data_IF_206527559666
#
_entry.id   IF_206527559666
#
_cell.length_a   1.000
_cell.length_b   1.000
_cell.length_c   1.000
_cell.angle_alpha   90.00
_cell.angle_beta   90.00
_cell.angle_gamma   90.00
#
_symmetry.space_group_name_H-M   'P 1'
#
loop_
_entity.id
_entity.type
_entity.pdbx_description
1 polymer ?
#
# COMPACT_ATOMS: atom_id res chain seq x y z
N UNK A 1 9.02 3.19 -12.80
CA UNK A 1 10.54 2.68 -13.25
C UNK A 1 10.60 3.13 -11.75
N UNK A 2 11.66 1.33 -11.20
CA UNK A 2 11.93 1.65 -9.85
C UNK A 2 11.53 0.58 -9.60
N UNK A 3 11.58 0.03 -8.08
CA UNK A 3 11.50 -0.93 -7.43
C UNK A 3 10.01 -1.11 -7.52
N UNK A 4 9.21 -2.93 -7.41
CA UNK A 4 7.96 -3.48 -7.47
C UNK A 4 7.24 -3.34 -5.97
N UNK A 5 6.47 -3.07 -5.64
CA UNK A 5 5.76 -3.08 -4.04
C UNK A 5 4.42 -3.49 -4.12
N UNK A 6 4.56 -4.99 -4.12
CA UNK A 6 2.93 -5.98 -4.01
C UNK A 6 2.59 -6.11 -2.77
N UNK A 7 1.30 -5.97 -2.67
CA UNK A 7 0.72 -6.39 -1.04
C UNK A 7 -0.07 -7.50 -1.55
N UNK A 8 -0.57 -8.46 -0.79
CA UNK A 8 -0.59 -9.80 -0.69
C UNK A 8 -1.54 -9.95 1.03
N UNK A 9 -3.16 -10.55 0.57
CA UNK A 9 -3.22 -11.29 2.11
C UNK A 9 -2.86 -12.82 1.98
N UNK A 10 -2.64 -13.22 3.09
CA UNK A 10 -2.06 -14.60 3.63
C UNK A 10 -3.59 -15.47 4.13
N UNK A 11 -3.61 -16.49 4.16
CA UNK A 11 -4.93 -17.81 4.30
C UNK A 11 -5.37 -17.42 5.61
N UNK A 12 -4.40 -17.09 6.69
CA UNK A 12 -4.96 -16.47 7.72
C UNK A 12 -4.94 -14.60 8.15
N UNK A 13 -5.49 -14.31 7.32
CA UNK A 13 -5.99 -12.86 6.88
C UNK A 13 -5.05 -12.27 7.31
N UNK A 14 -3.76 -12.34 7.11
CA UNK A 14 -2.62 -11.56 7.39
C UNK A 14 -2.02 -10.87 6.22
N UNK A 15 -1.36 -9.98 6.44
CA UNK A 15 -1.16 -8.89 5.29
C UNK A 15 0.36 -8.38 4.89
N UNK A 16 0.87 -9.04 3.75
CA UNK A 16 2.17 -9.24 3.70
C UNK A 16 2.24 -8.02 2.66
N UNK A 17 3.78 -7.84 2.42
CA UNK A 17 4.19 -6.62 1.60
C UNK A 17 6.01 -7.77 0.96
N UNK A 18 5.87 -7.73 -0.46
CA UNK A 18 7.07 -7.95 -1.39
C UNK A 18 7.45 -6.77 -1.59
N UNK A 19 9.02 -6.27 -1.72
CA UNK A 19 9.57 -5.45 -2.57
C UNK A 19 10.57 -6.53 -3.95
N UNK A 20 10.58 -6.38 -4.94
CA UNK A 20 10.93 -7.10 -6.06
C UNK A 20 10.64 -8.39 -6.18
N UNK A 21 9.42 -8.43 -5.48
CA UNK A 21 9.48 -10.52 -5.63
C UNK A 21 10.34 -11.18 -5.03
N UNK A 22 10.91 -10.26 -3.56
CA UNK A 22 11.73 -11.12 -2.57
C UNK A 22 10.64 -11.43 -1.59
N UNK A 23 11.27 -12.31 -0.23
CA UNK A 23 10.65 -12.95 0.50
C UNK A 23 9.43 -11.71 1.25
N UNK A 24 8.53 -12.19 1.59
CA UNK A 24 7.35 -11.60 2.31
C UNK A 24 7.97 -11.08 3.71
N UNK A 25 7.41 -9.71 3.94
CA UNK A 25 7.55 -9.24 5.20
C UNK A 25 6.01 -8.57 5.83
N UNK A 26 5.81 -8.56 6.91
CA UNK A 26 4.48 -8.25 7.26
C UNK A 26 4.35 -6.64 7.16
N UNK A 27 3.14 -5.83 6.39
CA UNK A 27 2.83 -4.67 6.41
C UNK A 27 3.36 -3.79 7.06
N UNK A 28 2.82 -3.82 8.39
CA UNK A 28 3.54 -3.39 9.50
C UNK A 28 4.95 -3.03 9.63
N UNK A 29 5.84 -3.84 9.18
CA UNK A 29 7.16 -3.34 9.24
C UNK A 29 7.50 -2.12 8.22
N UNK A 30 6.62 -1.79 7.00
CA UNK A 30 6.73 -1.18 6.05
C UNK A 30 5.80 0.22 6.66
N UNK A 31 4.96 -0.14 7.45
CA UNK A 31 4.05 1.23 8.25
C UNK A 31 5.26 1.69 8.94
N UNK A 32 5.98 0.92 9.61
CA UNK A 32 7.15 0.99 10.67
C UNK A 32 8.21 1.95 10.06
N UNK A 33 8.74 1.64 8.73
CA UNK A 33 9.63 2.31 8.05
C UNK A 33 9.13 3.60 7.47
N UNK A 34 8.01 3.91 7.31
CA UNK A 34 7.60 4.94 6.90
C UNK A 34 7.59 6.26 8.91
N UNK A 35 7.28 5.42 9.63
CA UNK A 35 7.24 6.08 10.80
C UNK A 35 6.18 6.34 11.33
N UNK A 36 5.00 5.50 11.12
CA UNK A 36 4.15 4.71 12.17
C UNK A 36 4.01 3.87 13.34
N UNK A 37 3.15 4.19 13.91
CA UNK A 37 3.19 3.52 15.48
C UNK A 37 1.93 2.52 15.42
N UNK A 38 2.29 1.69 16.66
CA UNK A 38 0.76 1.01 16.42
C UNK A 38 -0.66 1.45 16.80
N UNK A 39 -0.61 2.35 17.34
CA UNK A 39 -1.78 2.95 17.89
C UNK A 39 -2.22 3.71 16.22
N UNK A 40 -1.19 4.50 15.75
CA UNK A 40 -1.69 4.94 14.69
C UNK A 40 -2.14 4.12 13.64
N UNK A 41 -1.22 3.06 13.22
CA UNK A 41 -1.96 1.67 12.45
C UNK A 41 -2.89 1.49 12.86
N UNK A 42 -3.26 1.57 13.49
CA UNK A 42 -4.76 0.48 14.46
C UNK A 42 -6.01 1.81 14.23
N UNK A 43 -5.75 2.60 14.63
CA UNK A 43 -6.58 4.07 13.98
C UNK A 43 -6.61 4.54 12.89
N UNK A 44 -6.10 4.13 11.92
CA UNK A 44 -5.84 4.46 10.32
C UNK A 44 -6.68 3.52 9.66
N UNK A 45 -6.77 1.93 10.32
CA UNK A 45 -7.55 0.92 9.14
C UNK A 45 -8.64 0.44 10.38
N UNK A 46 -9.12 0.64 11.75
CA UNK A 46 -10.00 -0.07 12.60
C UNK A 46 -10.58 1.35 12.97
N UNK A 47 -12.07 1.50 13.04
CA UNK A 47 -12.82 2.45 13.79
C UNK A 47 -13.09 2.00 15.02
N UNK A 48 -12.72 3.21 16.06
CA UNK A 48 -12.65 2.35 17.35
C UNK A 48 -14.38 2.58 17.86
N UNK A 49 -14.30 1.84 19.27
CA UNK A 49 -15.30 1.64 20.33
C UNK A 49 -15.12 2.22 21.73
N UNK A 50 -15.62 3.17 21.95
CA UNK A 50 -15.11 3.82 23.46
C UNK A 50 -15.77 3.04 24.43
N UNK A 51 -15.27 2.49 25.59
CA UNK A 51 -16.34 2.12 26.14
C UNK A 51 -15.98 2.67 27.74
N UNK A 52 -16.62 3.66 28.67
CA UNK A 52 -16.64 4.12 30.41
C UNK A 52 -16.88 2.84 30.89
N UNK A 53 -15.65 2.97 31.66
CA UNK A 53 -15.40 1.81 33.23
C UNK A 53 -16.29 2.31 34.08
N UNK A 54 -16.91 1.86 34.54
CA UNK A 54 -17.79 2.37 35.85
C UNK A 54 -17.18 1.19 37.16
N UNK A 55 -17.14 1.34 38.32
CA UNK A 55 -16.62 0.81 39.38
C UNK A 55 -17.46 -0.52 39.91
N UNK A 56 -18.77 -0.22 39.50
CA UNK A 56 -19.58 -2.04 39.32
C UNK A 56 -20.05 -2.34 38.11
N UNK A 57 -19.13 -3.53 37.99
CA UNK A 57 -19.60 -5.07 37.27
C UNK A 57 -20.37 -4.50 35.11
N UNK A 58 -19.92 -3.45 35.38
CA UNK A 58 -20.88 -2.95 33.55
C UNK A 58 -20.04 -1.77 33.36
N UNK A 59 -20.18 -1.78 32.03
CA UNK A 59 -19.10 -0.87 31.44
C UNK A 59 -20.32 -0.27 30.42
N UNK A 60 -20.49 1.23 30.06
CA UNK A 60 -21.21 1.85 29.08
C UNK A 60 -20.36 2.08 27.82
N UNK A 61 -21.19 1.32 26.59
CA UNK A 61 -20.31 1.41 25.11
C UNK A 61 -21.20 3.02 24.62
N UNK A 62 -20.10 3.68 23.94
CA UNK A 62 -20.90 4.88 23.32
C UNK A 62 -21.41 4.46 22.30
N UNK A 63 -22.76 3.93 21.32
CA UNK A 63 -23.55 3.12 20.94
C UNK A 63 -23.09 4.04 19.12
N UNK A 64 -22.86 3.44 18.78
CA UNK A 64 -23.10 3.36 17.07
C UNK A 64 -24.11 2.59 16.81
N UNK A 65 -25.58 2.56 16.69
CA UNK A 65 -26.03 1.62 16.46
C UNK A 65 -25.93 0.61 15.25
N UNK A 66 -25.61 1.14 13.89
CA UNK A 66 -25.19 0.76 12.76
C UNK A 66 -24.22 -0.17 12.83
N UNK A 67 -23.04 -0.62 13.94
CA UNK A 67 -21.79 -1.02 14.85
C UNK A 67 -22.76 -2.48 14.68
N UNK A 68 -23.92 -2.26 15.31
CA UNK A 68 -24.71 -3.73 15.96
C UNK A 68 -25.44 -4.72 15.10
N UNK A 69 -25.46 -3.49 13.50
CA UNK A 69 -26.28 -4.95 12.48
C UNK A 69 -25.90 -6.08 12.31
N UNK A 70 -26.46 -6.93 12.25
CA UNK A 70 -26.32 -8.46 12.11
C UNK A 70 -25.50 -9.25 13.42
N UNK A 71 -24.82 -8.39 14.45
CA UNK A 71 -24.24 -9.07 15.57
C UNK A 71 -25.36 -9.76 16.57
N UNK A 72 -25.04 -10.53 17.34
CA UNK A 72 -25.93 -11.32 18.06
C UNK A 72 -25.57 -11.21 19.35
N UNK A 73 -26.03 -10.71 20.63
CA UNK A 73 -25.91 -10.13 21.58
C UNK A 73 -26.25 -10.87 22.70
N UNK A 74 -25.38 -11.38 24.04
CA UNK A 74 -25.60 -12.69 24.81
C UNK A 74 -26.52 -11.99 25.99
N UNK A 75 -26.91 -10.45 25.70
CA UNK A 75 -28.15 -9.82 26.82
C UNK A 75 -29.17 -9.41 26.06
N UNK A 76 -29.67 -8.74 26.75
CA UNK A 76 -30.64 -7.91 26.47
C UNK A 76 -30.60 -6.67 26.33
N UNK A 77 -31.02 -6.47 25.02
CA UNK A 77 -30.47 -5.07 24.73
C UNK A 77 -32.01 -4.02 25.20
N UNK A 78 -32.01 -2.80 25.98
CA UNK A 78 -32.97 -2.44 26.21
C UNK A 78 -32.86 -0.41 25.65
N UNK A 79 -34.16 -0.27 25.35
CA UNK A 79 -33.97 1.34 25.06
C UNK A 79 -35.67 1.49 25.80
N UNK A 80 -35.10 2.61 26.46
CA UNK A 80 -36.13 3.75 27.14
C UNK A 80 -36.93 2.64 28.48
N UNK A 81 -35.98 1.61 28.69
CA UNK A 81 -36.30 0.67 30.09
C UNK A 81 -37.26 -0.67 29.38
N UNK A 82 -37.55 -0.82 27.76
CA UNK A 82 -38.14 -1.81 27.09
C UNK A 82 -37.09 -2.44 26.37
N UNK A 83 -36.96 -4.02 26.27
CA UNK A 83 -36.53 -4.67 25.77
C UNK A 83 -36.88 -4.58 24.26
N UNK A 84 -35.66 -4.30 23.13
CA UNK A 84 -35.84 -4.04 22.36
C UNK A 84 -35.26 -5.38 21.34
N UNK A 85 -34.46 -5.81 21.77
CA UNK A 85 -34.00 -7.93 21.86
C UNK A 85 -33.73 -8.14 22.45
N UNK A 86 -34.26 -9.53 22.47
CA UNK A 86 -33.72 -10.50 23.74
C UNK A 86 -32.51 -11.28 23.44
N UNK A 87 -31.78 -11.64 24.52
CA UNK A 87 -30.37 -12.11 24.23
C UNK A 87 -30.27 -13.57 23.19
N UNK A 88 -29.56 -13.72 22.62
CA UNK A 88 -29.38 -14.77 21.56
C UNK A 88 -30.31 -14.43 20.15
N UNK A 89 -30.88 -13.20 19.95
CA UNK A 89 -31.74 -12.48 18.73
C UNK A 89 -30.67 -11.75 18.32
N UNK A 90 -30.86 -12.11 16.60
CA UNK A 90 -29.75 -11.39 15.61
C UNK A 90 -30.32 -9.94 15.65
N UNK A 91 -29.35 -9.08 15.68
CA UNK A 91 -29.93 -7.35 15.57
C UNK A 91 -30.60 -7.25 14.24
N UNK A 92 -31.38 -6.67 13.81
CA UNK A 92 -32.03 -6.89 12.58
C UNK A 92 -31.78 -4.85 11.90
N UNK A 93 -31.80 -5.10 10.77
CA UNK A 93 -32.39 -3.17 10.14
C UNK A 93 -33.33 -2.47 11.34
N UNK A 94 -34.91 -3.43 11.93
CA UNK A 94 -35.70 -2.68 12.04
C UNK A 94 -35.63 -2.08 13.44
N UNK A 95 -34.35 -3.04 14.44
CA UNK A 95 -33.96 -2.74 15.83
C UNK A 95 -33.34 -1.54 15.68
N UNK A 96 -32.45 -1.62 14.62
CA UNK A 96 -31.47 -0.37 14.68
C UNK A 96 -32.11 1.42 14.40
N UNK A 97 -33.23 1.09 13.47
CA UNK A 97 -33.94 2.34 13.52
C UNK A 97 -35.16 2.64 14.48
N UNK A 98 -34.97 1.64 15.52
CA UNK A 98 -35.52 1.72 16.87
C UNK A 98 -34.80 2.45 17.61
N UNK A 99 -33.07 2.37 17.48
CA UNK A 99 -32.32 2.57 18.90
C UNK A 99 -32.25 3.86 18.36
N UNK A 100 -31.88 4.42 16.55
CA UNK A 100 -32.05 5.85 16.19
C UNK A 100 -32.71 6.48 16.97
N UNK A 101 -33.70 6.08 16.41
CA UNK A 101 -35.35 7.03 16.84
C UNK A 101 -35.31 7.19 18.20
N UNK A 102 -34.93 6.38 19.25
CA UNK A 102 -35.16 6.60 20.39
C UNK A 102 -33.52 7.61 20.90
N UNK A 103 -32.56 7.81 19.87
CA UNK A 103 -31.55 8.88 20.33
C UNK A 103 -30.71 8.01 21.52
N UNK A 104 -30.41 6.77 21.60
CA UNK A 104 -29.63 6.17 22.54
C UNK A 104 -28.10 6.48 21.88
N UNK A 105 -27.36 6.89 22.80
CA UNK A 105 -26.05 7.63 22.45
C UNK A 105 -25.09 6.40 23.44
N UNK A 106 -25.72 5.78 24.40
CA UNK A 106 -24.81 5.01 25.06
C UNK A 106 -25.26 3.79 25.83
N UNK A 107 -25.09 2.64 26.12
CA UNK A 107 -25.20 1.39 26.15
C UNK A 107 -24.68 0.92 27.29
N UNK A 108 -25.64 0.46 28.28
CA UNK A 108 -25.00 -0.37 29.82
C UNK A 108 -24.89 -2.12 28.90
N UNK A 109 -23.48 -2.39 28.58
CA UNK A 109 -23.24 -3.77 28.35
C UNK A 109 -22.45 -4.02 29.99
N UNK A 110 -22.64 -5.83 29.87
CA UNK A 110 -21.46 -6.52 30.70
C UNK A 110 -20.52 -6.71 30.62
N UNK A 111 -19.50 -6.63 31.45
CA UNK A 111 -17.85 -7.01 31.43
C UNK A 111 -17.78 -8.19 30.62
N UNK A 112 -18.32 -9.16 30.42
CA UNK A 112 -18.30 -10.03 29.18
C UNK A 112 -18.21 -9.84 28.40
N UNK A 113 -18.88 -8.59 27.67
CA UNK A 113 -18.97 -8.69 26.17
C UNK A 113 -17.71 -7.40 26.01
N UNK A 114 -16.36 -7.06 26.76
CA UNK A 114 -15.54 -6.84 26.58
C UNK A 114 -14.75 -7.42 26.51
N UNK A 115 -14.85 -8.47 26.87
CA UNK A 115 -13.60 -9.36 27.28
C UNK A 115 -13.44 -9.63 25.71
N UNK A 116 -11.71 -10.28 25.39
CA UNK A 116 -11.49 -10.71 23.83
C UNK A 116 -11.46 -10.00 23.02
N UNK A 117 -11.94 -8.29 23.04
CA UNK A 117 -12.06 -7.20 22.19
C UNK A 117 -10.53 -6.52 22.08
N UNK A 118 -9.81 -6.09 21.17
CA UNK A 118 -8.49 -5.91 20.64
C UNK A 118 -8.68 -4.69 21.38
N UNK A 119 -7.16 -3.96 22.02
CA UNK A 119 -7.10 -2.87 22.42
C UNK A 119 -6.67 -2.04 21.16
N UNK A 120 -7.24 -0.53 21.26
CA UNK A 120 -6.91 0.18 20.07
C UNK A 120 -5.43 1.15 20.44
N UNK A 121 -5.03 1.33 21.65
CA UNK A 121 -4.09 1.75 22.05
C UNK A 121 -3.57 1.38 23.17
N UNK A 122 -2.60 1.97 23.93
CA UNK A 122 -1.35 1.76 25.12
C UNK A 122 -2.44 2.00 26.83
N UNK A 123 -3.04 1.08 27.09
CA UNK A 123 -3.51 1.89 28.35
C UNK A 123 -2.43 1.49 29.49
N UNK A 124 -2.42 2.99 30.66
CA UNK A 124 -1.40 3.26 30.88
C UNK A 124 -2.29 3.58 32.38
N UNK A 125 -1.36 3.62 33.97
CA UNK A 125 -1.95 4.08 35.08
C UNK A 125 -1.12 5.69 34.82
N UNK A 126 -2.53 6.62 35.06
CA UNK A 126 -2.17 8.01 35.27
C UNK A 126 -1.03 8.27 36.76
N UNK A 127 -1.42 7.58 37.57
CA UNK A 127 -0.59 7.84 39.00
C UNK A 127 0.91 7.06 38.67
N UNK A 128 1.27 6.18 38.24
CA UNK A 128 2.35 5.69 38.08
C UNK A 128 3.23 5.66 37.13
N UNK A 129 2.09 5.88 35.70
CA UNK A 129 3.16 5.91 34.54
C UNK A 129 3.63 4.24 34.10
N UNK A 130 2.67 3.52 34.64
CA UNK A 130 3.09 1.71 33.82
C UNK A 130 2.24 1.38 33.46
N UNK A 131 2.96 0.79 32.01
CA UNK A 131 1.76 0.26 30.89
C UNK A 131 1.12 -1.21 31.46
N UNK A 132 -0.28 -0.62 31.54
CA UNK A 132 -0.82 -1.64 32.36
C UNK A 132 -1.12 -3.15 30.77
N UNK A 133 -2.15 -2.44 29.84
CA UNK A 133 -1.99 -3.29 28.43
C UNK A 133 -1.80 -2.69 27.48
N UNK A 134 -0.55 -3.22 26.15
CA UNK A 134 -0.40 -2.31 25.27
C UNK A 134 -1.19 -2.87 23.98
N UNK A 135 -1.07 -1.75 23.25
CA UNK A 135 -2.15 -1.62 22.06
C UNK A 135 -1.98 -3.10 21.23
N UNK A 136 -3.18 -3.19 20.53
CA UNK A 136 -3.41 -4.86 20.18
C UNK A 136 -3.42 -5.64 21.08
N UNK A 137 -3.59 -5.65 22.33
CA UNK A 137 -3.48 -6.88 23.37
C UNK A 137 -5.39 -7.30 23.21
N UNK A 138 -5.45 -8.16 23.71
CA UNK A 138 -6.77 -8.73 24.27
C UNK A 138 -7.06 -8.17 25.58
N UNK A 139 -8.35 -7.63 25.98
CA UNK A 139 -8.98 -7.53 27.06
C UNK A 139 -9.18 -9.04 27.42
N UNK A 140 -8.82 -9.17 28.68
CA UNK A 140 -8.73 -10.16 29.70
C UNK A 140 -9.52 -9.69 30.80
N UNK A 141 -9.54 -10.82 31.82
CA UNK A 141 -10.90 -10.55 33.50
C UNK A 141 -9.19 -9.60 33.76
N UNK A 142 -8.25 -10.68 34.08
CA UNK A 142 -7.16 -9.68 34.91
C UNK A 142 -6.46 -8.32 34.47
N UNK A 143 -6.82 -8.38 33.50
CA UNK A 143 -6.47 -6.62 32.70
C UNK A 143 -7.41 -5.65 33.10
N UNK A 144 -9.15 -6.38 33.02
CA UNK A 144 -10.31 -5.38 33.01
C UNK A 144 -9.86 -5.18 34.47
N UNK A 145 -9.63 -6.01 35.74
CA UNK A 145 -9.85 -5.74 37.36
C UNK A 145 -8.48 -4.40 37.31
N UNK A 146 -7.20 -4.58 36.47
CA UNK A 146 -6.26 -3.78 36.81
C UNK A 146 -6.67 -2.22 35.95
N UNK A 147 -7.57 -2.28 35.30
CA UNK A 147 -8.01 -0.88 34.45
C UNK A 147 -8.46 -0.28 35.58
N UNK A 148 -9.64 -1.03 36.10
CA UNK A 148 -10.51 -0.36 37.17
C UNK A 148 -9.91 0.12 38.48
N UNK A 149 -8.70 -0.88 38.94
CA UNK A 149 -8.04 -0.55 40.15
C UNK A 149 -6.83 0.98 39.96
N UNK A 150 -6.63 1.52 38.89
CA UNK A 150 -6.04 2.41 38.43
C UNK A 150 -6.54 3.08 37.92
N UNK A 151 -7.99 3.27 37.86
CA UNK A 151 -8.83 4.09 37.67
C UNK A 151 -8.79 5.16 35.99
N UNK A 152 -8.74 4.10 35.58
CA UNK A 152 -8.71 4.23 33.65
C UNK A 152 -10.34 4.31 33.56
N UNK A 153 -10.58 5.60 32.78
CA UNK A 153 -12.34 6.21 32.96
C UNK A 153 -12.45 5.78 31.74
N UNK A 154 -11.97 5.69 30.41
CA UNK A 154 -12.08 5.13 29.36
C UNK A 154 -11.54 4.42 28.86
N UNK A 155 -11.91 2.88 28.18
CA UNK A 155 -11.28 2.14 27.02
C UNK A 155 -11.37 2.04 25.53
N UNK A 156 -10.59 2.03 24.68
CA UNK A 156 -10.73 2.29 23.27
C UNK A 156 -10.70 0.79 22.69
N UNK A 157 -11.36 0.48 22.23
CA UNK A 157 -11.14 -1.06 21.77
C UNK A 157 -11.77 -1.25 19.62
N UNK A 158 -10.53 -1.81 19.04
CA UNK A 158 -11.18 -2.15 17.61
C UNK A 158 -12.61 -2.46 17.42
N UNK A 159 -12.74 -1.40 16.03
CA UNK A 159 -14.63 -2.66 15.54
C UNK A 159 -14.02 -3.48 14.71
N UNK A 160 -14.12 -4.49 14.96
CA UNK A 160 -14.12 -5.61 14.28
C UNK A 160 -14.86 -6.91 13.77
N UNK A 161 -15.64 -7.39 13.13
CA UNK A 161 -16.79 -8.31 12.85
C UNK A 161 -16.30 -9.31 12.11
N UNK A 162 -16.98 -10.40 11.47
CA UNK A 162 -16.73 -12.05 10.62
C UNK A 162 -17.28 -11.53 9.14
N UNK A 163 -18.01 -10.27 8.75
CA UNK A 163 -18.25 -9.84 7.95
C UNK A 163 -18.14 -9.00 6.98
N UNK A 164 -17.61 -8.05 7.50
CA UNK A 164 -17.41 -6.65 6.39
C UNK A 164 -16.19 -5.80 7.38
N UNK A 165 -15.81 -6.39 8.19
CA UNK A 165 -14.66 -5.75 9.11
C UNK A 165 -13.40 -6.36 9.75
N UNK A 166 -12.75 -6.69 8.94
CA UNK A 166 -11.73 -8.03 9.90
C UNK A 166 -10.34 -7.55 10.14
N UNK A 167 -10.05 -8.09 10.97
CA UNK A 167 -9.04 -7.28 12.23
C UNK A 167 -7.40 -7.97 11.39
N UNK A 168 -7.41 -7.00 10.16
CA UNK A 168 -6.29 -7.89 9.37
C UNK A 168 -5.09 -7.39 9.18
N UNK A 169 -4.44 -5.92 10.14
CA UNK A 169 -3.94 -5.43 10.48
C UNK A 169 -3.41 -5.44 12.11
N UNK A 170 -4.40 -5.85 12.81
CA UNK A 170 -4.11 -6.73 14.38
C UNK A 170 -3.46 -7.85 14.59
N UNK A 171 -3.73 -8.84 12.98
CA UNK A 171 -3.40 -9.83 13.04
C UNK A 171 -1.94 -9.95 12.91
N UNK A 172 -1.71 -8.69 11.60
CA UNK A 172 -0.49 -8.29 11.03
C UNK A 172 0.68 -8.26 11.73
N UNK A 173 0.07 -6.58 13.37
CA UNK A 173 0.97 -6.68 13.68
C UNK A 173 1.60 -7.76 15.04
N UNK A 174 0.91 -8.59 15.09
CA UNK A 174 0.67 -9.84 16.18
C UNK A 174 2.11 -10.90 15.76
N UNK A 175 2.60 -10.57 14.19
CA UNK A 175 3.18 -11.69 13.23
C UNK A 175 4.76 -10.85 13.40
N UNK A 176 4.57 -9.39 13.68
CA UNK A 176 5.22 -8.31 13.33
C UNK A 176 6.96 -8.51 14.38
N UNK A 177 7.87 -8.84 13.88
CA UNK A 177 8.90 -9.19 14.58
C UNK A 177 9.46 -7.68 14.95
N UNK A 178 9.33 -6.14 14.83
CA UNK A 178 9.81 -5.31 14.84
C UNK A 178 9.17 -4.49 15.64
N UNK A 179 9.56 -3.29 16.55
CA UNK A 179 9.09 -2.60 17.81
C UNK A 179 9.14 -0.98 17.12
N UNK A 180 10.59 -0.82 16.49
CA UNK A 180 10.88 0.82 15.93
C UNK A 180 10.91 0.58 14.74
N UNK A 181 11.00 1.43 14.49
CA UNK A 181 11.31 2.35 13.33
C UNK A 181 12.54 1.64 12.53
N UNK A 182 13.59 1.91 13.46
CA UNK A 182 15.12 1.34 13.07
C UNK A 182 15.05 -0.20 12.85
N UNK A 183 14.46 -0.95 13.96
CA UNK A 183 14.52 -2.34 13.69
C UNK A 183 13.83 -2.68 11.95
N UNK A 184 12.39 -2.10 11.63
CA UNK A 184 11.78 -2.14 10.72
C UNK A 184 13.05 -2.06 9.22
N UNK A 185 13.38 -0.96 9.28
CA UNK A 185 14.40 -0.36 8.28
C UNK A 185 15.84 -1.60 8.28
N UNK A 186 15.94 -1.83 9.20
CA UNK A 186 17.08 -3.06 9.05
C UNK A 186 16.88 -4.09 8.69
N UNK A 187 15.62 -4.85 8.92
CA UNK A 187 14.80 -5.83 8.26
C UNK A 187 14.42 -5.75 6.69
N UNK A 188 14.11 -4.64 6.69
CA UNK A 188 13.84 -4.20 5.12
C UNK A 188 15.35 -4.69 4.28
N UNK A 189 16.64 -3.55 5.05
CA UNK A 189 18.11 -4.15 4.83
C UNK A 189 18.07 -5.58 4.21
N UNK A 190 18.20 -6.17 5.04
CA UNK A 190 18.28 -7.36 5.62
C UNK A 190 17.62 -8.06 4.58
N UNK A 191 16.59 -8.15 4.49
CA UNK A 191 15.83 -8.56 2.91
C UNK A 191 16.63 -8.26 1.37
N UNK A 192 16.70 -7.29 1.58
CA UNK A 192 17.32 -6.50 -0.10
C UNK A 192 18.78 -6.98 0.08
N UNK A 193 19.41 -7.31 1.04
CA UNK A 193 20.88 -7.30 0.99
C UNK A 193 21.31 -8.14 2.05
N UNK A 194 21.14 -9.45 1.93
CA UNK A 194 21.62 -10.78 2.34
C UNK A 194 22.96 -11.11 2.62
N UNK A 195 23.34 -10.71 4.19
CA UNK A 195 24.45 -11.20 4.58
C UNK A 195 25.32 -9.48 4.63
N UNK A 196 24.93 -8.39 4.52
CA UNK A 196 26.03 -7.56 4.26
C UNK A 196 25.10 -6.87 6.03
N UNK A 197 26.24 -6.21 6.55
CA UNK A 197 25.73 -5.89 8.18
C UNK A 197 25.05 -4.53 8.09
N UNK A 198 23.82 -4.91 8.52
CA UNK A 198 23.32 -3.74 8.64
C UNK A 198 24.16 -2.34 9.51
N UNK A 199 24.10 -0.94 9.06
CA UNK A 199 23.80 0.29 9.63
C UNK A 199 22.64 0.92 9.43
N UNK A 200 22.36 2.00 10.48
CA UNK A 200 21.20 2.99 10.66
C UNK A 200 21.32 3.80 9.16
N UNK A 201 22.35 4.57 8.82
CA UNK A 201 22.48 5.28 7.38
C UNK A 201 22.06 4.22 6.48
N UNK A 202 23.42 3.34 6.21
CA UNK A 202 22.80 2.72 4.74
C UNK A 202 21.30 1.79 4.84
N UNK A 203 20.25 1.71 5.88
CA UNK A 203 19.69 0.71 5.89
C UNK A 203 18.41 2.35 5.54
N UNK A 204 18.37 3.41 6.56
CA UNK A 204 17.42 4.36 6.05
C UNK A 204 17.48 5.10 4.47
N UNK A 205 18.77 5.28 4.01
CA UNK A 205 19.36 5.62 2.70
C UNK A 205 18.81 4.59 1.46
N UNK A 206 19.14 3.17 1.96
CA UNK A 206 18.18 1.89 0.89
C UNK A 206 16.68 2.19 0.88
N UNK A 207 16.14 2.70 2.03
CA UNK A 207 14.75 2.38 1.72
C UNK A 207 13.83 4.03 0.70
N UNK A 208 14.96 5.18 1.10
CA UNK A 208 14.79 6.19 0.75
C UNK A 208 14.80 6.33 -0.99
N UNK A 209 16.25 5.57 -1.60
CA UNK A 209 15.91 5.31 -2.88
C UNK A 209 15.33 4.53 -3.39
N UNK A 210 14.73 3.25 -2.28
CA UNK A 210 13.66 2.18 -3.35
C UNK A 210 12.34 3.48 -4.13
N UNK A 211 11.89 3.94 -2.96
CA UNK A 211 10.95 4.82 -3.62
C UNK A 211 10.31 6.42 -3.46
N UNK A 212 11.21 6.87 -3.18
CA UNK A 212 11.09 8.35 -2.40
C UNK A 212 12.08 9.07 -3.41
N UNK A 213 12.83 8.78 -4.11
CA UNK A 213 14.29 9.50 -5.12
C UNK A 213 13.66 9.48 -6.40
N UNK A 214 13.64 10.69 -7.06
CA UNK A 214 13.25 10.85 -8.63
C UNK A 214 14.49 9.89 -9.97
N UNK A 215 15.29 9.76 -9.16
CA UNK A 215 16.90 9.09 -9.78
C UNK A 215 16.35 7.57 -10.33
N UNK A 216 15.59 6.97 -8.92
CA UNK A 216 15.51 5.72 -9.25
C UNK A 216 14.20 5.50 -9.46
N UNK A 217 12.85 6.35 -8.63
CA UNK A 217 11.50 5.91 -8.73
C UNK A 217 10.94 6.60 -9.56
N UNK A 218 10.18 6.17 -10.28
CA UNK A 218 9.17 7.39 -11.54
C UNK A 218 8.11 6.47 -11.40
N UNK A 219 6.84 6.85 -11.14
CA UNK A 219 5.67 6.13 -11.51
C UNK A 219 5.23 7.18 -13.68
N UNK A 220 5.72 8.17 -13.85
CA UNK A 220 5.61 8.48 -15.06
C UNK A 220 4.03 9.44 -14.90
N UNK A 221 3.51 10.60 -15.54
CA UNK A 221 1.92 10.76 -15.65
C UNK A 221 1.02 9.82 -15.65
N UNK A 222 1.16 9.20 -16.38
CA UNK A 222 0.62 7.72 -16.64
C UNK A 222 0.13 6.87 -15.83
N UNK A 223 1.18 6.26 -15.41
CA UNK A 223 1.18 5.31 -13.77
C UNK A 223 0.62 6.35 -12.74
N UNK A 224 0.98 7.71 -12.01
CA UNK A 224 -0.16 8.59 -11.14
C UNK A 224 -1.37 8.80 -11.69
N UNK A 225 -1.43 8.91 -13.06
CA UNK A 225 -3.03 8.85 -13.50
C UNK A 225 -4.03 8.02 -13.04
N UNK A 226 -3.12 6.47 -13.48
CA UNK A 226 -3.66 5.50 -13.02
C UNK A 226 -3.95 5.20 -11.95
N UNK A 227 -3.15 5.42 -10.65
CA UNK A 227 -3.21 5.30 -8.94
C UNK A 227 -4.10 6.07 -8.91
N UNK A 228 -4.15 7.41 -8.80
CA UNK A 228 -5.13 8.38 -8.60
C UNK A 228 -6.40 7.83 -9.01
N UNK A 229 -6.92 7.41 -9.93
CA UNK A 229 -7.86 6.85 -10.29
C UNK A 229 -8.44 6.16 -9.80
N UNK A 230 -7.48 5.02 -9.96
CA UNK A 230 -7.90 3.40 -8.82
C UNK A 230 -8.47 3.81 -7.47
N UNK A 231 -7.41 4.33 -6.72
CA UNK A 231 -7.73 4.85 -5.37
C UNK A 231 -8.71 6.26 -4.97
N UNK A 232 -9.53 6.63 -5.79
CA UNK A 232 -10.14 7.29 -5.77
C UNK A 232 -10.12 9.00 -5.70
N UNK A 233 -8.74 9.40 -5.72
CA UNK A 233 -8.46 10.66 -6.02
C UNK A 233 -8.70 11.62 -6.80
N UNK A 234 -9.21 13.14 -6.92
CA UNK A 234 -9.86 13.61 -7.74
C UNK A 234 -8.66 14.23 -8.80
N UNK A 235 -7.67 14.45 -7.99
CA UNK A 235 -6.49 14.81 -9.16
C UNK A 235 -6.37 14.00 -10.05
N UNK A 236 -5.75 14.13 -11.32
CA UNK A 236 -4.94 13.42 -12.01
C UNK A 236 -3.54 13.19 -12.34
N UNK A 237 -2.83 14.53 -12.23
CA UNK A 237 -1.54 14.72 -12.03
C UNK A 237 -1.03 14.30 -10.66
N UNK A 238 0.47 14.24 -10.35
CA UNK A 238 1.01 14.44 -9.02
C UNK A 238 2.19 14.03 -8.84
N UNK A 239 3.15 13.54 -8.12
CA UNK A 239 4.54 13.40 -8.13
C UNK A 239 4.76 12.21 -8.77
N UNK A 240 6.27 11.96 -9.72
CA UNK A 240 6.09 10.93 -9.83
C UNK A 240 7.00 9.92 -8.54
N UNK A 241 7.44 10.08 -7.92
CA UNK A 241 7.97 9.66 -6.61
C UNK A 241 6.41 8.67 -5.64
N UNK A 242 6.73 8.09 -5.33
CA UNK A 242 5.57 8.33 -4.33
C UNK A 242 5.51 8.95 -3.18
N UNK A 243 4.73 9.40 -2.40
CA UNK A 243 4.52 10.48 -0.94
C UNK A 243 3.58 9.60 -0.17
N UNK A 244 4.25 9.76 1.57
CA UNK A 244 3.29 9.77 2.49
C UNK A 244 4.06 11.03 3.31
N UNK A 245 2.92 11.52 3.82
CA UNK A 245 2.98 12.75 4.41
C UNK A 245 3.96 12.62 6.35
N UNK A 246 3.86 11.30 6.95
CA UNK A 246 4.58 11.04 7.69
C UNK A 246 5.88 10.71 7.24
N UNK A 247 6.60 10.68 6.52
CA UNK A 247 7.76 9.84 6.04
C UNK A 247 8.49 11.30 5.83
N UNK A 248 7.82 11.99 5.06
CA UNK A 248 8.18 13.75 4.43
C UNK A 248 8.36 14.18 5.31
N UNK A 249 7.25 14.47 6.29
CA UNK A 249 7.38 15.65 7.60
C UNK A 249 8.23 15.09 8.54
N UNK A 250 8.68 13.80 8.77
CA UNK A 250 10.34 13.47 9.16
C UNK A 250 11.74 14.63 8.88
N UNK A 251 11.46 14.97 7.47
CA UNK A 251 12.88 15.27 7.17
C UNK A 251 12.95 16.59 6.77
N UNK A 252 14.05 17.43 6.92
CA UNK A 252 14.23 18.79 6.86
C UNK A 252 15.04 19.57 5.79
N UNK A 253 14.86 18.02 4.89
CA UNK A 253 15.50 19.18 3.24
C UNK A 253 14.37 19.67 2.71
N UNK A 254 14.60 20.95 1.58
CA UNK A 254 13.85 21.63 0.94
C UNK A 254 12.92 21.19 -0.24
N UNK A 255 13.42 19.54 -0.64
CA UNK A 255 12.43 19.24 -1.47
C UNK A 255 11.39 18.31 -0.34
N UNK A 256 11.73 17.84 0.91
CA UNK A 256 10.32 17.16 1.33
C UNK A 256 9.58 18.59 2.35
N UNK A 257 9.91 19.57 2.23
CA UNK A 257 9.21 20.84 2.56
C UNK A 257 8.09 20.86 1.74
N UNK A 258 8.81 21.48 0.11
CA UNK A 258 7.98 21.42 -1.22
C UNK A 258 6.57 20.72 -1.26
N UNK A 259 7.30 18.75 -0.87
CA UNK A 259 6.37 18.02 -1.18
C UNK A 259 5.10 18.09 -0.21
N UNK A 260 5.46 18.31 1.61
CA UNK A 260 4.27 18.45 2.51
C UNK A 260 3.37 19.69 1.83
N UNK A 261 4.51 20.89 1.84
CA UNK A 261 3.21 21.81 0.96
C UNK A 261 2.14 21.46 0.20
N UNK A 262 2.48 20.71 -0.90
CA UNK A 262 1.58 20.38 -2.19
C UNK A 262 1.15 19.35 -1.73
N UNK A 263 1.45 18.07 -1.05
CA UNK A 263 0.74 17.18 -0.95
C UNK A 263 -0.09 16.97 0.12
N UNK A 264 -0.11 17.90 1.59
CA UNK A 264 -0.61 17.76 2.30
C UNK A 264 -0.62 16.48 3.24
N UNK A 265 -2.09 16.06 4.11
CA UNK A 265 -1.56 14.73 4.80
C UNK A 265 -1.73 13.94 4.20
N UNK A 266 -1.84 13.40 2.66
CA UNK A 266 -2.08 12.03 1.74
C UNK A 266 -1.24 11.20 1.94
N UNK A 267 -1.68 10.33 1.76
CA UNK A 267 -0.30 8.86 1.83
C UNK A 267 -0.93 8.03 0.99
N UNK A 268 0.16 7.48 -0.32
CA UNK A 268 0.13 6.66 -1.11
C UNK A 268 0.18 5.15 -1.06
N UNK A 269 1.04 4.36 -0.13
CA UNK A 269 0.67 3.30 0.36
C UNK A 269 -0.26 3.31 1.41
N UNK A 270 -0.61 3.89 2.16
CA UNK A 270 -1.90 3.63 3.13
C UNK A 270 -3.21 3.98 2.57
N UNK A 271 -3.60 4.63 1.14
CA UNK A 271 -4.61 4.26 0.82
C UNK A 271 -4.74 3.49 -0.46
N UNK A 272 -3.33 2.96 -0.74
CA UNK A 272 -3.04 1.55 -1.90
C UNK A 272 -4.01 0.61 -0.41
N UNK A 273 -3.65 0.61 0.57
CA UNK A 273 -3.44 -0.68 1.77
C UNK A 273 -5.31 -0.63 2.45
N UNK A 274 -5.89 1.03 2.41
CA UNK A 274 -7.11 1.14 2.48
C UNK A 274 -7.92 0.49 1.32
N UNK A 275 -8.02 0.69 0.43
CA UNK A 275 -8.73 -0.02 -1.02
C UNK A 275 -8.54 -1.35 -0.85
N UNK A 276 -7.45 -1.89 -0.01
CA UNK A 276 -7.22 -3.35 -0.66
C UNK A 276 -7.88 -4.38 0.55
N UNK A 277 -8.17 -3.54 1.76
CA UNK A 277 -8.59 -4.20 3.03
C UNK A 277 -10.00 -4.11 2.62
N UNK A 278 -9.98 -2.83 1.89
CA UNK A 278 -12.17 -2.77 1.67
C UNK A 278 -12.35 -3.73 0.57
N UNK A 279 -11.64 -3.77 -0.60
CA UNK A 279 -12.06 -5.38 -1.33
C UNK A 279 -12.02 -6.54 -0.86
N UNK A 280 -11.29 -6.74 0.50
CA UNK A 280 -11.17 -8.16 1.35
C UNK A 280 -12.34 -7.76 1.94
N UNK A 281 -12.94 -7.22 2.35
CA UNK A 281 -13.82 -6.56 3.32
C UNK A 281 -15.36 -6.80 2.35
N UNK A 282 -15.17 -7.40 1.29
CA UNK A 282 -16.64 -7.03 -0.13
C UNK A 282 -17.07 -5.66 -0.52
N UNK A 283 -15.90 -5.08 -0.24
CA UNK A 283 -16.79 -3.24 -0.83
C UNK A 283 -15.43 -2.79 -1.90
N UNK A 284 -15.82 -3.60 -2.92
CA UNK A 284 -15.21 -2.86 -4.25
C UNK A 284 -15.25 -4.21 -5.53
N UNK A 285 -14.18 -4.19 -6.33
CA UNK A 285 -13.98 -4.82 -7.27
C UNK A 285 -13.03 -5.35 -7.59
N UNK A 286 -12.09 -6.83 -8.26
CA UNK A 286 -10.54 -6.56 -8.68
C UNK A 286 -10.85 -6.22 -9.76
N UNK A 287 -9.35 -5.60 -10.17
CA UNK A 287 -8.85 -5.28 -11.55
C UNK A 287 -9.06 -6.20 -12.34
N UNK A 288 -9.31 -6.25 -13.54
CA UNK A 288 -8.89 -7.31 -14.97
C UNK A 288 -7.44 -6.68 -15.67
N UNK A 289 -6.44 -7.38 -15.62
CA UNK A 289 -5.29 -7.11 -16.22
C UNK A 289 -5.48 -7.45 -17.42
N UNK A 290 -6.41 -8.06 -18.12
CA UNK A 290 -6.60 -8.32 -19.52
C UNK A 290 -7.31 -6.82 -20.68
N UNK A 291 -8.02 -6.26 -19.90
CA UNK A 291 -8.67 -4.63 -19.50
C UNK A 291 -7.98 -3.68 -20.62
N UNK A 292 -8.53 -3.38 -22.06
CA UNK A 292 -7.27 -2.77 -22.13
C UNK A 292 -7.30 -1.44 -21.89
N UNK A 293 -7.91 -1.09 -20.87
CA UNK A 293 -7.56 0.51 -19.97
C UNK A 293 -6.74 0.05 -18.95
N UNK A 294 -6.25 -1.09 -18.65
CA UNK A 294 -4.78 -1.63 -17.89
C UNK A 294 -3.48 -2.05 -18.66
N UNK A 295 -3.79 -1.98 -20.23
CA UNK A 295 -2.69 -2.28 -20.91
C UNK A 295 -2.05 -0.83 -21.57
N UNK A 296 -1.01 -0.23 -22.02
CA UNK A 296 -0.29 0.53 -22.50
C UNK A 296 0.73 0.02 -23.79
N UNK A 297 -0.26 0.69 -25.03
CA UNK A 297 0.83 0.74 -26.03
C UNK A 297 1.88 1.68 -25.88
N UNK A 298 3.40 1.37 -26.22
CA UNK A 298 4.69 2.03 -26.35
C UNK A 298 4.82 2.04 -27.39
N UNK A 299 5.11 3.43 -28.15
CA UNK A 299 5.74 3.73 -29.33
C UNK A 299 7.02 3.65 -29.18
N UNK A 300 7.98 4.04 -30.55
CA UNK A 300 9.43 3.69 -30.68
C UNK A 300 9.68 4.89 -30.21
N UNK A 301 9.11 6.15 -29.93
CA UNK A 301 9.76 7.32 -29.20
C UNK A 301 9.99 6.89 -27.60
N UNK A 302 9.13 6.01 -26.78
CA UNK A 302 8.80 5.97 -25.24
C UNK A 302 9.75 5.65 -25.33
N UNK A 303 10.62 4.20 -25.88
CA UNK A 303 11.02 3.09 -25.82
C UNK A 303 12.64 4.13 -26.41
N UNK A 304 12.67 4.53 -26.70
CA UNK A 304 13.74 5.06 -27.28
C UNK A 304 14.42 6.34 -25.54
N UNK A 305 13.82 6.92 -25.49
CA UNK A 305 13.56 8.02 -24.54
C UNK A 305 14.30 7.08 -23.39
N UNK A 306 13.81 6.11 -23.13
CA UNK A 306 14.21 5.13 -21.71
C UNK A 306 15.42 4.81 -22.28
N UNK A 307 16.14 4.44 -23.42
CA UNK A 307 17.20 3.72 -23.49
C UNK A 307 18.14 4.58 -23.28
N UNK A 308 17.90 5.76 -24.48
CA UNK A 308 18.95 7.01 -23.75
C UNK A 308 19.38 7.76 -22.66
N UNK A 309 17.95 7.62 -22.07
CA UNK A 309 17.87 8.16 -20.23
C UNK A 309 18.99 7.27 -19.87
N UNK A 310 18.51 5.95 -19.53
CA UNK A 310 20.06 4.82 -19.16
C UNK A 310 21.36 4.81 -19.80
N UNK A 311 21.39 5.69 -20.73
CA UNK A 311 22.92 6.56 -22.06
C UNK A 311 23.44 7.55 -20.94
N UNK A 312 21.94 8.09 -20.77
CA UNK A 312 22.75 9.92 -20.17
C UNK A 312 22.71 9.40 -17.85
N UNK A 313 22.20 8.28 -17.65
CA UNK A 313 22.59 8.51 -16.41
C UNK A 313 23.92 7.73 -16.36
N UNK A 314 24.39 6.60 -16.99
CA UNK A 314 25.77 6.40 -16.77
C UNK A 314 26.90 7.51 -17.36
N UNK A 315 26.57 8.51 -17.80
CA UNK A 315 27.28 9.74 -18.47
C UNK A 315 27.31 10.41 -17.38
N UNK A 316 26.18 10.34 -16.64
CA UNK A 316 26.01 11.64 -15.25
C UNK A 316 26.86 11.03 -14.21
N UNK A 317 26.97 9.80 -13.87
CA UNK A 317 27.97 9.13 -13.40
C UNK A 317 29.45 9.31 -13.32
N UNK A 318 29.75 9.05 -14.77
CA UNK A 318 31.24 9.36 -15.20
C UNK A 318 31.63 10.76 -15.14
N UNK A 319 30.63 11.56 -15.14
CA UNK A 319 31.10 12.76 -15.33
C UNK A 319 30.93 13.44 -13.56
N UNK A 320 30.30 12.73 -12.95
CA UNK A 320 30.33 13.08 -11.39
C UNK A 320 31.88 12.69 -10.86
N UNK A 321 31.69 11.45 -11.47
CA UNK A 321 33.00 10.79 -10.24
C UNK A 321 34.16 11.76 -10.90
N UNK A 322 34.44 12.27 -12.36
CA UNK A 322 35.96 13.05 -12.64
C UNK A 322 35.47 14.36 -11.98
N UNK A 323 34.47 15.13 -11.92
CA UNK A 323 34.25 16.18 -10.94
C UNK A 323 34.55 16.74 -9.64
N UNK A 324 34.24 15.03 -8.74
CA UNK A 324 35.32 14.88 -7.31
C UNK A 324 36.74 14.85 -7.46
N UNK A 325 37.13 14.47 -9.01
CA UNK A 325 38.93 14.43 -8.44
C UNK A 325 40.04 15.84 -8.55
N UNK A 326 40.44 15.95 -7.88
CA UNK A 326 41.13 17.01 -7.67
C UNK A 326 42.04 17.74 -8.65
N UNK A 327 41.77 17.09 -10.08
CA UNK A 327 42.23 17.96 -11.17
C UNK A 327 41.19 18.84 -12.06
N UNK A 328 40.07 19.40 -11.24
CA UNK A 328 39.02 19.47 -12.37
C UNK A 328 39.35 20.98 -12.52
N UNK A 329 40.51 21.49 -11.90
CA UNK A 329 40.89 23.28 -12.52
C UNK A 329 40.56 23.69 -13.77
N UNK A 330 40.83 23.13 -14.74
CA UNK A 330 41.35 23.24 -16.36
C UNK A 330 40.31 22.27 -17.32
N UNK A 331 39.39 21.40 -16.78
CA UNK A 331 38.80 20.37 -17.94
C UNK A 331 37.52 21.33 -18.13
N UNK A 332 37.36 21.14 -19.57
CA UNK A 332 36.26 21.66 -20.42
C UNK A 332 35.12 20.96 -20.43
N UNK A 333 33.86 21.50 -20.57
CA UNK A 333 32.48 21.00 -20.45
C UNK A 333 32.88 19.40 -21.21
N UNK A 334 33.54 20.03 -22.68
CA UNK A 334 33.40 18.65 -24.05
C UNK A 334 34.53 17.71 -23.26
N UNK A 335 35.43 18.01 -22.64
CA UNK A 335 36.20 16.51 -21.64
C UNK A 335 35.12 15.75 -21.04
N UNK A 336 34.19 16.68 -20.58
CA UNK A 336 33.50 15.78 -19.38
C UNK A 336 32.98 14.54 -19.66
N UNK A 337 32.08 15.07 -21.04
CA UNK A 337 30.88 14.51 -21.58
C UNK A 337 31.36 13.19 -22.92
N UNK A 338 31.31 12.08 -22.69
CA UNK A 338 31.44 10.98 -23.30
C UNK A 338 29.96 10.74 -24.40
N UNK A 339 30.06 10.89 -25.67
CA UNK A 339 28.74 10.38 -25.80
C UNK A 339 29.12 8.91 -25.96
N UNK A 340 29.82 7.68 -25.96
CA UNK A 340 30.61 6.65 -26.45
C UNK A 340 28.95 5.79 -25.71
N UNK A 341 28.76 5.83 -24.26
CA UNK A 341 28.27 5.22 -23.46
C UNK A 341 26.48 5.34 -24.38
N UNK A 342 26.20 6.38 -24.32
CA UNK A 342 24.83 6.73 -25.01
C UNK A 342 24.35 6.20 -26.28
N UNK A 343 25.80 6.27 -27.37
CA UNK A 343 25.69 6.14 -28.69
C UNK A 343 25.47 3.93 -28.94
N UNK A 344 26.15 3.97 -27.82
CA UNK A 344 26.10 2.14 -27.44
C UNK A 344 24.91 1.43 -27.02
N UNK A 345 24.11 2.13 -26.09
CA UNK A 345 22.84 1.95 -25.40
C UNK A 345 21.89 2.28 -26.87
N UNK A 346 21.97 3.07 -27.50
CA UNK A 346 20.74 3.65 -28.48
C UNK A 346 21.20 2.15 -29.77
N UNK A 347 22.71 1.85 -29.55
CA UNK A 347 22.66 0.39 -31.15
C UNK A 347 22.53 -0.35 -30.76
N UNK A 348 22.94 -0.39 -29.14
CA UNK A 348 22.30 -1.88 -28.84
C UNK A 348 20.57 -2.21 -29.33
N UNK A 349 19.71 -0.82 -28.73
CA UNK A 349 18.14 -0.94 -28.96
C UNK A 349 17.87 -1.51 -30.50
N UNK A 350 18.61 -0.47 -31.10
CA UNK A 350 18.21 -0.52 -32.51
C UNK A 350 18.85 -1.84 -33.31
N UNK A 351 19.92 -2.31 -33.00
CA UNK A 351 20.67 -3.42 -33.48
C UNK A 351 19.86 -4.90 -33.09
N UNK A 352 19.70 -5.18 -31.25
CA UNK A 352 19.64 -6.29 -31.02
C UNK A 352 18.40 -6.72 -30.34
N UNK A 353 17.38 -5.50 -30.09
CA UNK A 353 16.18 -5.49 -29.58
C UNK A 353 15.24 -6.44 -30.19
N UNK A 354 14.30 -7.37 -29.43
CA UNK A 354 13.35 -8.04 -30.24
C UNK A 354 12.41 -7.19 -30.69
N UNK A 355 12.64 -6.05 -30.59
CA UNK A 355 11.50 -5.18 -30.89
C UNK A 355 11.63 -4.53 -32.28
N UNK A 356 13.18 -4.41 -32.44
CA UNK A 356 13.69 -4.10 -33.45
C UNK A 356 13.77 -5.20 -34.59
N UNK A 357 12.43 -5.23 -35.51
CA UNK A 357 12.77 -6.77 -36.69
C UNK A 357 13.24 -6.44 -38.15
N UNK A 358 13.11 -6.95 -39.08
CA UNK A 358 13.18 -7.17 -40.16
C UNK A 358 12.22 -6.32 -40.94
N UNK A 359 12.08 -5.38 -41.45
CA UNK A 359 10.16 -5.18 -42.15
C UNK A 359 10.43 -6.25 -42.87
N UNK A 360 8.56 -6.62 -43.53
CA UNK A 360 8.11 -7.76 -44.36
C UNK A 360 8.09 -6.36 -45.36
N UNK A 361 8.60 -6.89 -46.71
CA UNK A 361 9.29 -5.65 -47.68
C UNK A 361 8.26 -7.05 -49.17
N UNK A 362 7.62 -8.17 -48.52
CA UNK A 362 6.85 -8.74 -49.80
C UNK A 362 5.72 -7.89 -50.66
N UNK A 363 5.25 -7.24 -50.13
CA UNK A 363 3.97 -6.24 -50.69
C UNK A 363 3.90 -5.00 -49.65
N UNK A 364 3.57 -4.09 -49.88
CA UNK A 364 3.06 -2.44 -50.12
C UNK A 364 1.71 -3.28 -48.44
N UNK A 365 0.89 -4.23 -48.75
CA UNK A 365 0.43 -4.25 -47.38
C UNK A 365 0.71 -4.90 -46.13
N UNK A 366 1.79 -6.30 -46.57
CA UNK A 366 2.77 -6.33 -45.66
C UNK A 366 3.63 -5.73 -44.85
N UNK A 367 3.97 -4.13 -45.44
CA UNK A 367 4.75 -3.52 -44.86
C UNK A 367 3.86 -2.19 -43.76
N UNK A 368 2.60 -2.09 -44.32
CA UNK A 368 1.96 -1.34 -43.61
C UNK A 368 1.36 -2.30 -42.23
N UNK A 369 0.90 -3.44 -42.60
CA UNK A 369 0.41 -4.35 -41.33
C UNK A 369 1.67 -4.72 -40.40
N UNK A 370 2.92 -4.76 -40.92
CA UNK A 370 4.41 -4.67 -40.13
C UNK A 370 4.19 -3.58 -38.71
N UNK A 371 4.65 -2.47 -39.87
CA UNK A 371 4.55 -1.13 -38.65
C UNK A 371 3.29 -0.89 -37.98
N UNK A 372 2.31 -1.20 -37.91
CA UNK A 372 0.81 -0.97 -37.12
C UNK A 372 0.85 -2.67 -36.76
N UNK A 373 1.99 -2.71 -36.14
CA UNK A 373 1.37 -4.15 -35.16
C UNK A 373 1.69 -3.95 -33.56
N UNK A 374 1.08 -4.35 -32.89
CA UNK A 374 1.13 -4.55 -31.68
C UNK A 374 1.91 -5.58 -30.91
N UNK A 375 2.36 -5.71 -30.04
CA UNK A 375 3.09 -7.01 -29.57
C UNK A 375 3.35 -6.90 -27.74
N UNK A 376 2.51 -7.96 -27.28
CA UNK A 376 2.96 -8.14 -25.62
C UNK A 376 3.80 -8.71 -25.47
N UNK A 377 5.49 -9.25 -26.52
CA UNK A 377 7.11 -9.74 -26.15
C UNK A 377 7.62 -8.23 -26.07
N UNK A 378 8.52 -8.37 -25.13
CA UNK A 378 9.58 -7.55 -25.46
C UNK A 378 10.28 -7.23 -23.65
N UNK A 379 10.94 -6.29 -23.89
CA UNK A 379 11.79 -6.19 -22.91
C UNK A 379 10.58 -5.44 -21.63
N UNK A 380 9.98 -5.63 -20.39
CA UNK A 380 8.77 -5.23 -19.37
C UNK A 380 7.43 -5.98 -20.57
N UNK A 381 7.52 -6.52 -21.26
CA UNK A 381 6.61 -7.61 -21.42
C UNK A 381 6.16 -8.76 -20.68
N UNK A 382 5.27 -9.93 -21.70
CA UNK A 382 5.53 -11.34 -21.32
C UNK A 382 6.28 -11.85 -22.11
N UNK A 383 7.06 -13.24 -21.48
CA UNK A 383 7.12 -14.30 -22.30
C UNK A 383 6.71 -15.09 -22.97
N UNK A 384 7.23 -15.38 -24.04
CA UNK A 384 5.87 -16.56 -24.75
C UNK A 384 5.28 -17.32 -23.89
N UNK A 385 6.94 -18.04 -22.92
CA UNK A 385 6.56 -19.49 -21.97
C UNK A 385 5.83 -18.65 -20.83
N UNK A 386 5.66 -17.49 -20.57
CA UNK A 386 4.31 -17.26 -19.56
C UNK A 386 2.86 -16.91 -19.53
N UNK A 387 3.20 -16.06 -21.40
CA UNK A 387 1.58 -15.90 -21.95
C UNK A 387 1.23 -17.22 -21.47
N UNK A 388 -0.03 -16.79 -20.58
CA UNK A 388 -1.46 -18.34 -20.47
C UNK A 388 -2.07 -18.03 -21.58
N UNK A 389 -2.85 -18.70 -21.23
CA UNK A 389 -4.25 -18.64 -22.04
C UNK A 389 -5.60 -17.65 -22.18
N UNK A 390 -5.48 -16.93 -20.70
CA UNK A 390 -6.48 -15.55 -20.28
C UNK A 390 -5.54 -14.66 -21.30
N UNK A 391 -4.08 -14.33 -21.62
CA UNK A 391 -3.88 -13.10 -22.02
C UNK A 391 -4.01 -13.27 -24.09
N UNK A 392 -4.31 -14.29 -24.02
CA UNK A 392 -3.93 -14.42 -25.64
C UNK A 392 -5.44 -14.44 -26.18
N UNK A 393 -6.60 -14.75 -24.84
CA UNK A 393 -7.97 -14.70 -25.48
C UNK A 393 -8.35 -13.42 -26.03
N UNK A 394 -9.77 -12.83 -26.83
CA UNK A 394 -10.13 -12.26 -26.93
C UNK A 394 -11.03 -11.11 -26.00
N UNK A 395 -10.62 -10.38 -25.42
CA UNK A 395 -11.14 -9.65 -24.43
C UNK A 395 -11.88 -8.46 -25.24
N UNK A 396 -13.63 -8.13 -24.04
CA UNK A 396 -14.36 -7.33 -25.02
C UNK A 396 -13.63 -5.89 -25.09
N UNK A 397 -12.99 -5.47 -24.92
CA UNK A 397 -12.34 -4.23 -24.97
C UNK A 397 -11.74 -4.05 -26.21
N UNK A 398 -11.48 -4.98 -26.87
CA UNK A 398 -10.41 -5.27 -28.13
C UNK A 398 -11.44 -4.42 -29.49
N UNK A 399 -12.82 -4.48 -29.37
CA UNK A 399 -13.71 -3.98 -29.96
C UNK A 399 -13.12 -2.58 -30.26
N UNK A 400 -13.30 -2.64 -31.81
CA UNK A 400 -12.87 -1.17 -32.57
C UNK A 400 -11.59 -0.64 -31.97
N UNK A 401 -10.87 -1.21 -31.55
CA UNK A 401 -9.37 -0.95 -31.23
C UNK A 401 -7.89 -1.58 -31.45
N UNK A 402 -8.50 -3.03 -31.68
CA UNK A 402 -7.32 -4.54 -31.70
C UNK A 402 -8.08 -5.05 -32.36
N UNK A 403 -7.60 -5.80 -33.76
CA UNK A 403 -8.25 -7.13 -34.99
C UNK A 403 -8.02 -7.87 -33.70
N UNK A 404 -9.21 -8.71 -34.24
CA UNK A 404 -9.00 -9.76 -33.22
C UNK A 404 -8.94 -11.15 -34.30
N UNK A 405 -8.89 -10.74 -35.64
CA UNK A 405 -8.82 -11.85 -36.57
C UNK A 405 -7.43 -12.21 -37.17
N UNK A 406 -6.48 -10.60 -37.17
CA UNK A 406 -4.76 -10.74 -37.92
C UNK A 406 -4.22 -10.71 -36.66
N UNK A 407 -3.87 -12.32 -36.51
CA UNK A 407 -3.07 -12.92 -35.64
C UNK A 407 -2.04 -13.87 -36.14
N UNK A 408 -1.04 -13.97 -35.79
CA UNK A 408 -0.38 -14.96 -36.19
C UNK A 408 -0.86 -16.49 -35.86
N UNK A 409 -1.26 -17.56 -36.61
CA UNK A 409 -1.29 -19.12 -35.99
C UNK A 409 0.01 -19.39 -35.71
N UNK A 410 0.13 -19.94 -34.47
CA UNK A 410 1.23 -20.66 -34.07
C UNK A 410 1.68 -19.97 -32.45
N UNK A 411 3.15 -20.81 -32.08
CA UNK A 411 3.75 -20.38 -31.21
C UNK A 411 4.43 -18.93 -30.98
#
# INVERSE_FOLDING_TARGET
>A
RGSWLDFEFDPRDALFTRIDRRRKLPVTVLLRALGYENEEMLRIFHDINTFHLDKEGFVELELVPERLRGETLNFDLLADGKVLVEAGKRITARHIRQLQDAGIEALRVPDDYLLGRILAHDVIDAATGEILARANDEVTDDQLEAFRKAGVESLGTLWVNDLDRGPYISNTLRIDPTRSQLEALVEIYRMMRPGEPPTKDAAQNLFFNLFFTFDRYDLSAVGRMKFNRRVGRKDVAGTGVLYDHKFFSQRSDEEAHRMVAQYGDSSDILDVLRVLCEIRNGRGSVDDIDHLGNRRVRSVGEMAENVFRIGLVRVERAVRDRLSMAEADNLSPQELINAKPVAAAVKEFFGSSQLSQFMDQNNPLSEVTHKRRVSALGPGGLTRERAGFEVRDVHPTHYGRVCTIETPEGP
#
